data_IF_458449815621
#
_entry.id   IF_458449815621
#
_cell.length_a   1.000
_cell.length_b   1.000
_cell.length_c   1.000
_cell.angle_alpha   90.00
_cell.angle_beta   90.00
_cell.angle_gamma   90.00
#
_symmetry.space_group_name_H-M   'P 1'
#
loop_
_entity.id
_entity.type
_entity.pdbx_description
1 polymer ?
#
# COMPACT_ATOMS: atom_id res chain seq x y z
N UNK A 1 -24.64 2.98 2.49
CA UNK A 1 -24.17 4.17 3.78
C UNK A 1 -25.68 3.75 4.21
N UNK A 2 -25.78 3.36 6.08
CA UNK A 2 -27.29 3.18 6.50
C UNK A 2 -26.71 4.60 7.57
N UNK A 3 -28.99 5.29 7.64
CA UNK A 3 -29.00 6.05 8.15
C UNK A 3 -30.07 5.49 9.11
N UNK A 4 -29.81 5.76 10.30
CA UNK A 4 -30.35 4.69 11.55
C UNK A 4 -29.95 4.94 12.88
N UNK A 5 -30.88 5.77 13.79
CA UNK A 5 -30.75 5.92 15.47
C UNK A 5 -31.19 4.63 16.06
N UNK A 6 -31.35 3.44 15.34
CA UNK A 6 -31.60 2.33 16.22
C UNK A 6 -30.44 1.21 16.25
N UNK A 7 -29.67 1.19 17.49
CA UNK A 7 -28.63 0.25 17.30
C UNK A 7 -28.78 -0.73 16.63
N UNK A 8 -29.63 -1.87 17.05
CA UNK A 8 -29.74 -2.70 16.61
C UNK A 8 -29.78 -3.14 15.68
N UNK A 9 -30.16 -2.06 14.57
CA UNK A 9 -30.71 -2.53 12.95
C UNK A 9 -28.87 -1.67 12.33
N UNK A 10 -28.31 -0.84 13.42
CA UNK A 10 -26.58 -0.75 12.58
C UNK A 10 -26.22 -2.54 13.01
N UNK A 11 -26.11 -2.90 14.12
CA UNK A 11 -25.45 -3.93 14.16
C UNK A 11 -26.12 -5.64 12.79
N UNK A 12 -27.42 -5.31 13.25
CA UNK A 12 -27.51 -6.66 11.97
C UNK A 12 -26.94 -5.97 10.62
N UNK A 13 -26.86 -4.69 10.13
CA UNK A 13 -26.09 -4.56 8.88
C UNK A 13 -24.93 -4.61 8.83
N UNK A 14 -24.37 -3.80 9.14
CA UNK A 14 -22.93 -4.36 9.83
C UNK A 14 -22.41 -5.64 9.46
N UNK A 15 -22.89 -6.81 10.19
CA UNK A 15 -22.82 -7.69 10.02
C UNK A 15 -22.26 -8.31 9.20
N UNK A 16 -23.96 -8.24 8.39
CA UNK A 16 -24.38 -8.74 7.15
C UNK A 16 -24.24 -8.30 5.78
N UNK A 17 -23.74 -7.40 5.83
CA UNK A 17 -22.89 -6.37 4.61
C UNK A 17 -21.78 -6.79 4.32
N UNK A 18 -21.88 -7.61 3.06
CA UNK A 18 -20.52 -7.35 1.94
C UNK A 18 -20.10 -6.35 1.46
N UNK A 19 -19.70 -5.55 2.30
CA UNK A 19 -18.95 -4.06 1.47
C UNK A 19 -17.81 -3.76 2.54
N UNK A 20 -16.92 -3.52 1.37
CA UNK A 20 -15.32 -2.82 1.66
C UNK A 20 -15.62 -1.73 3.37
N UNK A 21 -16.07 -0.76 2.55
CA UNK A 21 -16.55 0.45 4.04
C UNK A 21 -18.17 0.50 4.20
N UNK A 22 -18.41 1.04 5.12
CA UNK A 22 -19.71 0.72 5.84
C UNK A 22 -19.40 2.29 6.42
N UNK A 23 -20.50 3.18 6.37
CA UNK A 23 -20.78 4.66 6.87
C UNK A 23 -22.37 4.83 7.46
N UNK A 24 -22.48 5.30 8.71
CA UNK A 24 -23.24 5.43 9.50
C UNK A 24 -23.57 6.75 9.53
N UNK A 25 -25.05 6.90 9.22
CA UNK A 25 -25.57 8.77 9.77
C UNK A 25 -24.48 9.63 9.30
N UNK A 26 -23.84 9.25 8.19
CA UNK A 26 -23.10 10.42 7.37
C UNK A 26 -22.74 10.12 6.10
N UNK A 27 -22.23 11.00 5.15
CA UNK A 27 -22.31 10.58 3.64
C UNK A 27 -21.20 9.46 3.24
N UNK A 28 -21.08 9.16 1.89
CA UNK A 28 -20.60 7.90 1.89
C UNK A 28 -19.45 7.87 0.96
N UNK A 29 -18.39 8.67 1.02
CA UNK A 29 -17.48 9.61 0.39
C UNK A 29 -16.39 10.11 1.61
N UNK A 30 -15.36 10.61 0.91
CA UNK A 30 -13.92 11.42 1.49
C UNK A 30 -13.59 10.35 2.88
N UNK A 31 -12.81 9.03 2.43
CA UNK A 31 -12.35 8.11 3.11
C UNK A 31 -11.19 8.95 3.41
N UNK A 32 -10.62 8.74 4.29
CA UNK A 32 -9.47 9.59 5.01
C UNK A 32 -8.54 8.52 5.05
N UNK A 33 -7.24 8.80 4.67
CA UNK A 33 -6.01 7.54 4.76
C UNK A 33 -5.79 7.78 5.70
N UNK A 34 -5.34 6.02 6.36
CA UNK A 34 -5.24 5.70 7.62
C UNK A 34 -6.04 5.93 8.73
N UNK A 35 -7.13 6.47 8.29
CA UNK A 35 -8.27 6.07 8.96
C UNK A 35 -9.48 5.40 9.02
N UNK A 36 -9.63 5.01 7.57
CA UNK A 36 -10.53 4.33 6.88
C UNK A 36 -10.19 4.01 5.43
N UNK A 37 -9.49 3.29 5.34
CA UNK A 37 -8.72 2.37 4.56
C UNK A 37 -9.82 2.28 3.41
N UNK A 38 -9.56 2.32 2.43
CA UNK A 38 -10.32 2.31 1.07
C UNK A 38 -10.48 1.43 0.22
N UNK A 39 -11.47 0.54 -0.48
CA UNK A 39 -11.76 -0.34 -1.36
C UNK A 39 -12.35 -1.39 -1.03
N UNK A 40 -13.56 -1.97 -1.96
CA UNK A 40 -14.29 -3.17 -1.69
C UNK A 40 -13.53 -4.19 -1.86
N UNK A 41 -14.35 -5.56 -2.13
CA UNK A 41 -14.34 -6.45 -2.49
C UNK A 41 -14.98 -7.28 -3.95
N UNK A 42 -14.95 -8.48 -4.58
CA UNK A 42 -15.68 -8.51 -5.82
C UNK A 42 -14.98 -7.53 -7.26
N UNK A 43 -16.59 -7.34 -7.60
CA UNK A 43 -16.51 -6.26 -8.85
C UNK A 43 -15.60 -5.22 -8.28
N UNK A 44 -15.55 -4.66 -7.05
CA UNK A 44 -15.61 -3.51 -6.50
C UNK A 44 -13.61 -3.27 -5.98
N UNK A 45 -13.26 -4.54 -6.32
CA UNK A 45 -11.91 -4.62 -6.35
C UNK A 45 -11.20 -5.89 -5.69
N UNK A 46 -10.17 -6.15 -5.90
CA UNK A 46 -9.21 -6.91 -5.22
C UNK A 46 -8.36 -7.10 -4.21
N UNK A 47 -8.13 -6.04 -3.91
CA UNK A 47 -7.22 -5.62 -2.10
C UNK A 47 -5.82 -5.65 -2.76
N UNK A 48 -5.31 -5.64 -1.38
CA UNK A 48 -5.84 -4.48 -0.08
C UNK A 48 -6.40 -3.40 -0.41
N UNK A 49 -6.64 -2.79 0.80
CA UNK A 49 -6.94 -1.76 1.06
C UNK A 49 -6.08 -0.20 0.69
N UNK A 50 -6.61 0.51 -0.40
CA UNK A 50 -5.47 1.79 0.03
C UNK A 50 -5.60 2.80 0.99
N UNK A 51 -4.41 3.37 1.45
CA UNK A 51 -4.40 4.15 2.82
C UNK A 51 -4.42 3.39 3.83
N UNK A 52 -4.63 1.68 3.70
CA UNK A 52 -4.21 0.90 5.36
C UNK A 52 -2.68 0.20 5.08
N UNK A 53 -2.95 -0.29 6.41
CA UNK A 53 -1.25 -0.71 6.31
C UNK A 53 -0.84 -1.75 5.65
N UNK A 54 -1.55 -2.34 5.20
CA UNK A 54 -1.33 -3.77 4.05
C UNK A 54 -1.06 -3.38 2.96
N UNK A 55 -1.54 -2.31 2.27
CA UNK A 55 -1.54 -1.71 0.57
C UNK A 55 0.14 -2.36 0.41
N UNK A 56 1.17 -0.86 0.93
CA UNK A 56 1.95 -1.39 -0.19
C UNK A 56 3.36 -2.89 -0.09
N UNK A 57 2.39 -3.45 1.24
CA UNK A 57 2.75 -5.16 0.90
C UNK A 57 2.71 -5.57 -0.51
N UNK A 58 1.75 -5.40 -0.90
CA UNK A 58 1.34 -6.29 -2.74
C UNK A 58 2.16 -5.10 -3.41
N UNK A 59 3.29 -4.17 -3.01
CA UNK A 59 4.28 -3.82 -4.07
C UNK A 59 5.64 -4.65 -4.00
N UNK A 60 5.81 -5.21 -2.65
CA UNK A 60 7.04 -5.91 -2.51
C UNK A 60 6.92 -7.70 -3.25
N UNK A 61 8.38 -7.56 -3.41
CA UNK A 61 8.19 -9.53 -3.51
C UNK A 61 8.21 -10.11 -1.73
N UNK A 62 7.76 -11.08 -1.49
CA UNK A 62 7.59 -11.65 -0.21
C UNK A 62 9.13 -12.30 0.39
N UNK A 63 9.12 -12.69 1.33
CA UNK A 63 10.29 -12.77 2.06
C UNK A 63 11.11 -14.10 1.07
N UNK A 64 10.77 -14.67 0.44
CA UNK A 64 11.35 -15.84 -0.84
C UNK A 64 11.29 -15.19 -2.07
N UNK A 65 12.02 -13.89 -2.17
CA UNK A 65 13.04 -13.86 -3.09
C UNK A 65 14.31 -13.24 -3.13
N UNK A 66 15.15 -13.86 -2.19
CA UNK A 66 16.69 -13.79 -1.90
C UNK A 66 16.90 -13.98 -3.66
N UNK A 67 17.19 -12.67 -3.97
CA UNK A 67 18.36 -12.77 -5.50
C UNK A 67 19.27 -13.17 -4.89
N UNK A 68 20.02 -14.06 -5.02
CA UNK A 68 20.97 -14.30 -4.85
C UNK A 68 22.40 -13.32 -4.86
N UNK A 69 22.46 -12.79 -3.93
CA UNK A 69 23.66 -11.81 -3.66
C UNK A 69 24.49 -12.04 -4.18
N UNK A 70 25.25 -12.49 -5.61
CA UNK A 70 26.41 -12.83 -5.89
C UNK A 70 27.45 -12.12 -4.82
N UNK A 71 28.57 -12.87 -4.73
CA UNK A 71 29.71 -11.89 -4.26
C UNK A 71 30.30 -11.23 -5.00
N UNK A 72 30.17 -9.83 -4.18
CA UNK A 72 30.35 -8.72 -4.83
C UNK A 72 32.19 -8.59 -4.78
N UNK A 73 32.67 -8.47 -6.23
CA UNK A 73 34.46 -8.19 -6.29
C UNK A 73 34.60 -7.21 -4.96
N UNK A 74 36.12 -7.44 -4.86
CA UNK A 74 36.27 -6.29 -3.98
C UNK A 74 37.38 -5.24 -5.04
N UNK A 75 36.64 -4.14 -4.89
CA UNK A 75 37.57 -3.50 -5.90
C UNK A 75 38.00 -2.50 -5.52
N UNK A 76 39.43 -1.58 -5.86
CA UNK A 76 40.58 -0.86 -5.15
C UNK A 76 39.78 0.36 -5.47
N UNK A 77 40.39 1.44 -4.91
CA UNK A 77 40.22 2.82 -4.85
C UNK A 77 40.30 3.30 -5.99
N UNK A 78 41.30 3.04 -6.72
CA UNK A 78 42.13 3.24 -7.81
C UNK A 78 41.03 2.85 -8.69
N UNK A 79 40.36 1.90 -8.95
CA UNK A 79 39.55 1.08 -9.87
C UNK A 79 37.96 2.03 -9.99
N UNK A 80 37.97 2.35 -8.39
CA UNK A 80 36.67 2.97 -8.13
C UNK A 80 37.20 4.35 -8.88
N UNK A 81 37.88 4.89 -8.66
CA UNK A 81 38.12 6.41 -9.50
C UNK A 81 37.68 6.50 -10.88
N UNK A 82 38.94 5.58 -11.19
CA UNK A 82 38.76 5.28 -13.18
C UNK A 82 37.31 5.25 -13.30
N UNK A 83 36.10 4.46 -12.70
CA UNK A 83 35.11 4.00 -13.27
C UNK A 83 33.51 5.19 -12.53
N UNK A 84 33.94 6.00 -11.67
CA UNK A 84 33.27 7.13 -10.99
C UNK A 84 33.23 8.19 -12.38
N UNK A 85 31.83 8.04 -12.69
CA UNK A 85 31.58 9.47 -13.63
C UNK A 85 31.98 10.85 -12.55
N UNK A 86 32.69 11.73 -13.24
CA UNK A 86 33.20 13.02 -13.56
C UNK A 86 31.89 13.49 -12.60
N UNK A 87 31.85 13.84 -11.17
CA UNK A 87 31.29 14.22 -10.64
C UNK A 87 31.24 16.21 -10.81
N UNK A 88 31.58 16.80 -11.78
CA UNK A 88 31.35 17.95 -12.39
C UNK A 88 30.95 18.31 -13.81
N UNK A 89 30.69 16.93 -14.10
CA UNK A 89 29.69 16.79 -15.53
C UNK A 89 28.33 16.61 -15.56
N UNK A 90 27.29 16.60 -14.10
CA UNK A 90 26.37 17.11 -14.10
C UNK A 90 25.60 16.08 -14.36
N UNK A 91 26.20 14.49 -14.92
CA UNK A 91 25.05 13.82 -15.53
C UNK A 91 24.03 12.62 -14.81
N UNK A 92 23.53 13.44 -13.64
CA UNK A 92 22.65 12.82 -12.60
C UNK A 92 21.61 13.23 -12.55
N UNK A 93 21.10 13.06 -14.13
CA UNK A 93 19.21 13.21 -14.62
C UNK A 93 18.41 11.43 -14.87
#
# INVERSE_FOLDING_TARGET
>A
GLHTRIEGRVQHFVDGIHAGNIYVNRNQIGAVVGSQPFGGEGLSGTGPKAGGPHYLRRFRKGPEAGTEVGEGHKVTATELADNLPDPTLGGWS
#
